data_IF_988213118031
#
_entry.id   IF_988213118031
#
_cell.length_a   1.000
_cell.length_b   1.000
_cell.length_c   1.000
_cell.angle_alpha   90.00
_cell.angle_beta   90.00
_cell.angle_gamma   90.00
#
_symmetry.space_group_name_H-M   'P 1'
#
loop_
_entity.id
_entity.type
_entity.pdbx_description
1 polymer ?
#
# COMPACT_ATOMS: atom_id res chain seq x y z
N UNK A 1 20.81 -38.04 14.96
CA UNK A 1 20.46 -37.68 13.42
C UNK A 1 21.08 -37.01 12.70
N UNK A 2 21.60 -37.79 11.63
CA UNK A 2 22.48 -36.78 10.01
C UNK A 2 21.66 -36.19 9.80
N UNK A 3 22.09 -34.39 9.97
CA UNK A 3 21.09 -33.68 9.13
C UNK A 3 21.87 -33.80 7.15
N UNK A 4 20.20 -33.75 7.31
CA UNK A 4 20.00 -33.80 5.34
C UNK A 4 20.70 -32.52 4.90
N UNK A 5 20.94 -32.62 3.41
CA UNK A 5 21.32 -31.61 2.89
C UNK A 5 20.74 -30.21 2.43
N UNK A 6 19.31 -30.97 2.58
CA UNK A 6 18.44 -29.75 2.98
C UNK A 6 17.96 -28.76 4.31
N UNK A 7 18.62 -29.63 5.01
CA UNK A 7 18.53 -29.04 6.42
C UNK A 7 19.44 -28.05 6.43
N UNK A 8 20.59 -28.78 6.09
CA UNK A 8 21.90 -27.93 6.05
C UNK A 8 22.17 -26.48 4.93
N UNK A 9 21.38 -26.45 3.91
CA UNK A 9 21.10 -25.68 3.04
C UNK A 9 20.29 -24.45 3.64
N UNK A 10 18.65 -24.59 3.78
CA UNK A 10 18.07 -24.01 4.64
C UNK A 10 18.53 -23.07 6.00
N UNK A 11 19.41 -23.82 6.51
CA UNK A 11 20.48 -23.52 7.85
C UNK A 11 20.59 -21.99 7.36
N UNK A 12 21.75 -22.47 6.33
CA UNK A 12 22.56 -21.23 5.50
C UNK A 12 21.89 -20.29 4.80
N UNK A 13 20.75 -20.54 4.26
CA UNK A 13 19.94 -19.81 3.71
C UNK A 13 18.94 -18.88 5.11
N UNK A 14 18.51 -18.97 5.42
CA UNK A 14 18.08 -18.07 6.43
C UNK A 14 18.80 -17.18 7.25
N UNK A 15 19.79 -18.02 7.76
CA UNK A 15 20.91 -17.21 9.07
C UNK A 15 21.68 -16.75 8.00
N UNK A 16 22.49 -16.73 6.92
CA UNK A 16 23.75 -16.50 6.44
C UNK A 16 22.78 -15.25 5.00
N UNK A 17 22.38 -16.45 4.03
CA UNK A 17 22.40 -15.71 2.95
C UNK A 17 20.91 -14.48 3.43
N UNK A 18 20.23 -15.06 3.61
CA UNK A 18 19.02 -13.89 3.62
C UNK A 18 18.68 -12.09 4.41
N UNK A 19 19.84 -13.05 5.79
CA UNK A 19 20.31 -11.74 6.83
C UNK A 19 21.67 -10.87 5.65
N UNK A 20 22.59 -11.31 6.20
CA UNK A 20 23.84 -10.73 5.11
C UNK A 20 24.11 -10.49 4.10
N UNK A 21 24.05 -11.20 3.25
CA UNK A 21 24.24 -11.39 1.55
C UNK A 21 22.92 -10.77 1.01
N UNK A 22 21.83 -10.24 1.44
CA UNK A 22 20.95 -10.24 1.13
C UNK A 22 20.24 -8.73 1.56
N UNK A 23 20.55 -8.85 2.50
CA UNK A 23 20.17 -8.40 3.50
C UNK A 23 18.70 -7.75 3.23
N UNK A 24 17.78 -8.94 3.81
CA UNK A 24 16.25 -9.18 3.87
C UNK A 24 15.89 -8.51 4.98
N UNK A 25 14.28 -7.90 4.94
CA UNK A 25 13.91 -7.12 6.25
C UNK A 25 13.31 -8.72 7.21
N UNK A 26 13.66 -8.37 8.57
CA UNK A 26 12.95 -9.09 9.07
C UNK A 26 11.34 -9.69 8.81
N UNK A 27 10.60 -9.23 8.54
CA UNK A 27 9.89 -9.19 7.72
C UNK A 27 9.59 -10.72 6.59
N UNK A 28 10.32 -10.13 5.74
CA UNK A 28 10.52 -10.69 4.57
C UNK A 28 11.17 -12.07 4.91
N UNK A 29 11.89 -12.42 5.66
CA UNK A 29 12.68 -13.56 6.49
C UNK A 29 11.48 -14.58 7.00
N UNK A 30 10.38 -13.74 7.74
CA UNK A 30 9.59 -14.57 8.41
C UNK A 30 8.70 -15.13 7.24
N UNK A 31 8.05 -14.27 6.52
CA UNK A 31 7.45 -14.56 5.39
C UNK A 31 7.81 -16.03 4.42
N UNK A 32 8.94 -15.70 4.26
CA UNK A 32 9.58 -17.11 3.58
C UNK A 32 9.95 -18.42 4.35
N UNK A 33 10.04 -17.87 5.71
CA UNK A 33 10.37 -19.20 6.37
C UNK A 33 8.67 -20.06 7.13
N UNK A 34 7.53 -19.25 6.66
CA UNK A 34 6.14 -19.13 6.96
C UNK A 34 6.02 -19.86 5.47
N UNK A 35 6.61 -19.98 4.55
CA UNK A 35 6.16 -20.71 3.38
C UNK A 35 6.84 -22.10 3.22
N UNK A 36 8.16 -22.18 4.02
CA UNK A 36 8.58 -23.00 3.86
C UNK A 36 8.12 -24.19 5.21
N UNK A 37 7.72 -23.67 6.13
CA UNK A 37 6.98 -24.38 6.79
C UNK A 37 5.69 -25.24 6.20
N UNK A 38 4.70 -24.60 5.52
CA UNK A 38 3.98 -25.18 4.58
C UNK A 38 4.25 -25.97 3.35
N UNK A 39 5.43 -25.72 3.43
CA UNK A 39 5.80 -26.95 2.17
C UNK A 39 6.35 -28.08 3.07
N UNK A 40 6.73 -28.21 3.93
CA UNK A 40 7.02 -29.16 5.23
C UNK A 40 5.86 -29.98 5.60
N UNK A 41 4.80 -29.18 5.84
CA UNK A 41 3.47 -29.52 6.31
C UNK A 41 2.52 -30.36 5.07
N UNK A 42 3.10 -29.98 3.62
CA UNK A 42 2.77 -30.79 2.31
C UNK A 42 3.66 -31.80 1.98
N UNK A 43 4.43 -31.27 2.25
CA UNK A 43 5.35 -33.11 1.48
C UNK A 43 4.79 -34.21 2.74
N UNK A 44 4.62 -33.90 4.67
CA UNK A 44 4.37 -34.85 5.12
C UNK A 44 3.19 -35.40 4.70
N UNK A 45 2.13 -34.54 4.44
CA UNK A 45 0.70 -35.34 4.30
C UNK A 45 0.46 -35.55 3.31
N UNK A 46 1.06 -34.98 2.03
CA UNK A 46 0.66 -35.81 0.68
C UNK A 46 1.89 -36.20 0.46
N UNK A 47 3.28 -36.53 0.45
CA UNK A 47 3.94 -37.37 -0.03
C UNK A 47 4.66 -38.38 1.16
N UNK A 48 4.48 -38.10 1.77
CA UNK A 48 4.80 -39.30 3.33
C UNK A 48 6.27 -39.16 3.37
N UNK A 49 6.70 -38.00 3.46
CA UNK A 49 7.97 -37.44 3.43
C UNK A 49 8.46 -36.51 4.75
N UNK A 50 8.88 -37.35 6.25
CA UNK A 50 9.07 -36.71 6.97
C UNK A 50 10.32 -35.40 6.88
N UNK A 51 9.52 -34.39 7.46
CA UNK A 51 10.57 -32.96 8.10
C UNK A 51 12.27 -33.53 7.52
N UNK A 52 12.61 -34.54 8.69
CA UNK A 52 13.69 -34.58 9.12
C UNK A 52 14.65 -35.74 8.01
N UNK A 53 13.58 -36.09 7.10
CA UNK A 53 13.99 -36.85 5.95
C UNK A 53 14.54 -36.09 4.29
N UNK A 54 13.74 -35.38 4.68
CA UNK A 54 13.59 -34.10 3.27
C UNK A 54 15.42 -33.67 2.84
N UNK A 55 15.15 -33.72 1.19
CA UNK A 55 16.24 -33.73 0.56
C UNK A 55 16.15 -32.46 -0.45
N UNK A 56 17.06 -31.94 -1.18
CA UNK A 56 17.34 -30.85 -1.85
C UNK A 56 16.87 -31.56 -2.86
N UNK A 57 16.91 -32.77 -3.23
CA UNK A 57 15.57 -33.38 -4.81
C UNK A 57 14.37 -33.49 -4.17
N UNK A 58 14.02 -33.31 -3.40
CA UNK A 58 12.95 -33.46 -2.85
C UNK A 58 11.67 -31.91 -2.97
N UNK A 59 12.71 -31.15 -3.41
CA UNK A 59 12.40 -29.40 -3.38
C UNK A 59 12.40 -29.04 -5.24
N UNK A 60 11.64 -30.14 -6.21
CA UNK A 60 12.20 -29.94 -7.11
C UNK A 60 10.59 -29.15 -7.91
N UNK A 61 10.54 -28.55 -8.82
CA UNK A 61 9.81 -28.07 -9.88
C UNK A 61 8.79 -28.52 -9.38
N UNK A 62 8.41 -29.79 -9.37
CA UNK A 62 7.12 -30.76 -9.30
C UNK A 62 6.00 -30.87 -7.87
N UNK A 63 7.21 -30.78 -6.84
CA UNK A 63 6.67 -30.94 -6.20
C UNK A 63 6.22 -29.56 -5.56
N UNK A 64 6.87 -29.16 -5.56
CA UNK A 64 6.64 -26.91 -5.67
C UNK A 64 5.47 -26.69 -6.26
N UNK A 65 5.13 -27.16 -8.05
CA UNK A 65 3.97 -26.53 -8.57
C UNK A 65 2.79 -27.43 -7.99
N UNK A 66 2.80 -28.47 -7.49
CA UNK A 66 2.06 -29.51 -6.82
C UNK A 66 1.26 -28.78 -5.32
N UNK A 67 2.42 -28.37 -4.00
CA UNK A 67 2.45 -27.51 -3.68
C UNK A 67 1.66 -26.46 -3.30
N UNK A 68 1.96 -26.11 -4.72
CA UNK A 68 0.85 -24.40 -4.77
C UNK A 68 -0.11 -24.62 -5.36
N UNK A 69 -0.40 -25.50 -6.03
CA UNK A 69 -2.13 -25.92 -6.35
C UNK A 69 -2.76 -26.57 -5.20
N UNK A 70 -2.03 -27.09 -4.44
CA UNK A 70 -3.28 -28.12 -2.49
C UNK A 70 -2.80 -26.66 -2.01
N UNK A 71 -2.49 -25.34 -2.06
CA UNK A 71 -2.54 -24.22 -1.23
C UNK A 71 -3.92 -23.37 -1.72
N UNK A 72 -3.86 -23.45 -2.85
CA UNK A 72 -5.69 -22.58 -4.20
C UNK A 72 -6.45 -23.95 -3.65
N UNK A 73 -6.57 -25.10 -3.84
CA UNK A 73 -7.65 -25.84 -3.41
C UNK A 73 -8.13 -26.28 -1.76
N UNK A 74 -6.91 -26.68 -1.33
CA UNK A 74 -7.37 -27.38 0.29
C UNK A 74 -7.40 -25.98 1.24
N UNK A 75 -6.56 -24.59 1.13
CA UNK A 75 -6.46 -23.91 1.98
C UNK A 75 -6.99 -22.54 1.46
N UNK A 76 -7.44 -22.26 0.13
CA UNK A 76 -8.41 -21.44 -0.76
C UNK A 76 -7.53 -20.26 -0.77
N UNK A 77 -6.05 -20.47 -0.88
CA UNK A 77 -5.10 -19.04 -0.57
C UNK A 77 -5.34 -18.03 -1.75
N UNK A 78 -5.19 -17.23 -2.33
CA UNK A 78 -5.09 -16.47 -3.45
C UNK A 78 -4.28 -16.14 -4.22
N UNK A 79 -4.57 -15.91 -5.54
CA UNK A 79 -2.98 -15.76 -6.42
C UNK A 79 -1.51 -15.26 -5.93
N UNK A 80 -2.42 -13.99 -5.23
CA UNK A 80 -1.30 -13.08 -4.66
C UNK A 80 -0.91 -13.66 -3.54
N UNK A 81 -1.48 -14.39 -2.89
CA UNK A 81 -0.93 -15.14 -1.11
C UNK A 81 0.18 -16.21 -2.07
N UNK A 82 -0.35 -17.15 -3.08
CA UNK A 82 0.42 -18.25 -4.00
C UNK A 82 1.46 -17.43 -4.67
N UNK A 83 1.22 -16.54 -5.45
CA UNK A 83 3.09 -16.02 -6.00
C UNK A 83 4.13 -15.64 -4.64
N UNK A 84 3.61 -15.31 -3.54
CA UNK A 84 4.57 -14.61 -2.15
C UNK A 84 5.09 -16.03 -1.80
N UNK A 85 4.13 -17.39 -1.35
CA UNK A 85 5.38 -18.39 -1.68
C UNK A 85 5.74 -18.45 -2.52
N UNK A 86 5.54 -18.61 -3.99
CA UNK A 86 6.65 -19.08 -4.83
C UNK A 86 7.86 -17.73 -4.89
N UNK A 87 7.81 -16.86 -4.33
CA UNK A 87 8.61 -15.94 -4.95
C UNK A 87 9.80 -16.36 -3.45
N UNK A 88 9.52 -17.12 -2.20
CA UNK A 88 10.15 -17.82 -1.49
C UNK A 88 11.20 -18.87 -1.97
N UNK A 89 10.48 -19.93 -2.78
CA UNK A 89 11.43 -20.76 -3.83
C UNK A 89 12.17 -20.47 -4.43
N UNK A 90 11.76 -19.27 -5.32
CA UNK A 90 12.34 -18.89 -6.14
C UNK A 90 13.92 -18.15 -5.62
N UNK A 91 14.06 -17.38 -4.91
CA UNK A 91 14.84 -17.12 -4.19
C UNK A 91 16.12 -18.23 -3.48
N UNK A 92 15.12 -18.97 -2.34
CA UNK A 92 16.10 -20.42 -2.13
C UNK A 92 16.52 -20.74 -3.56
N UNK A 93 15.86 -20.83 -4.88
CA UNK A 93 16.38 -21.43 -5.84
C UNK A 93 17.99 -21.00 -6.67
N UNK A 94 17.68 -19.35 -6.16
CA UNK A 94 18.46 -18.78 -6.50
C UNK A 94 20.01 -18.91 -5.78
N UNK A 95 19.78 -19.23 -4.89
CA UNK A 95 20.75 -19.44 -3.65
C UNK A 95 21.54 -20.81 -3.64
N UNK A 96 20.77 -21.86 -4.22
CA UNK A 96 21.26 -22.93 -4.51
C UNK A 96 22.42 -23.12 -5.18
N UNK A 97 21.35 -22.47 -6.42
CA UNK A 97 22.26 -21.85 -7.55
C UNK A 97 24.07 -21.69 -7.40
N UNK A 98 24.72 -21.07 -6.41
CA UNK A 98 25.73 -20.38 -6.11
C UNK A 98 26.22 -21.57 -5.18
N UNK A 99 25.50 -21.70 -3.66
CA UNK A 99 25.94 -22.71 -2.65
C UNK A 99 25.77 -24.39 -3.51
N UNK A 100 25.33 -24.62 -4.24
CA UNK A 100 25.74 -26.39 -4.62
C UNK A 100 25.25 -26.10 -6.15
N UNK A 101 26.53 -26.36 -6.82
CA UNK A 101 26.55 -26.37 -8.01
C UNK A 101 25.80 -27.38 -8.28
N UNK A 102 25.68 -28.35 -8.12
CA UNK A 102 25.36 -29.77 -8.47
C UNK A 102 23.58 -30.01 -8.65
N UNK A 103 23.03 -28.75 -7.80
CA UNK A 103 21.45 -28.67 -8.27
C UNK A 103 21.18 -27.73 -9.23
N UNK A 104 22.19 -27.05 -10.06
CA UNK A 104 22.01 -25.80 -10.74
C UNK A 104 20.63 -26.13 -11.69
N UNK A 105 20.30 -27.02 -12.40
CA UNK A 105 19.35 -27.52 -13.45
C UNK A 105 18.24 -27.19 -12.71
N UNK A 106 17.86 -27.95 -11.69
CA UNK A 106 16.81 -28.37 -10.61
C UNK A 106 16.35 -26.77 -10.01
N UNK A 107 17.25 -25.84 -9.55
CA UNK A 107 17.32 -24.50 -8.81
C UNK A 107 16.57 -23.78 -10.32
N UNK A 108 17.20 -23.75 -11.55
CA UNK A 108 17.16 -23.24 -13.09
C UNK A 108 15.06 -23.01 -12.70
N UNK A 109 14.80 -24.52 -13.14
CA UNK A 109 13.10 -25.40 -13.64
C UNK A 109 12.59 -24.45 -12.44
N UNK A 110 12.87 -24.70 -10.97
CA UNK A 110 12.08 -23.98 -10.04
C UNK A 110 11.78 -22.04 -10.27
N UNK A 111 13.06 -21.74 -10.78
CA UNK A 111 12.97 -20.17 -10.90
C UNK A 111 12.23 -19.79 -12.47
N UNK A 112 11.93 -20.84 -13.27
CA UNK A 112 11.05 -21.15 -14.13
C UNK A 112 9.77 -20.99 -14.09
N UNK A 113 9.15 -21.72 -12.92
CA UNK A 113 8.50 -21.05 -12.54
C UNK A 113 7.28 -20.06 -12.79
N UNK A 114 6.37 -19.92 -13.28
CA UNK A 114 5.67 -18.86 -13.82
C UNK A 114 4.56 -18.24 -12.82
N UNK A 115 4.53 -17.01 -12.27
CA UNK A 115 3.75 -16.04 -10.73
C UNK A 115 2.16 -16.59 -11.60
N UNK A 116 0.84 -17.05 -11.50
CA UNK A 116 -0.37 -16.21 -12.36
C UNK A 116 -0.32 -15.14 -12.44
N UNK A 117 -1.26 -14.61 -12.79
CA UNK A 117 -1.87 -13.43 -13.52
C UNK A 117 -2.93 -13.50 -12.15
N UNK A 118 -2.62 -12.35 -11.01
CA UNK A 118 -3.72 -11.97 -10.23
C UNK A 118 -4.52 -10.50 -10.85
N UNK A 119 -5.86 -10.80 -10.38
CA UNK A 119 -6.85 -9.66 -11.06
C UNK A 119 -6.11 -8.38 -10.31
N UNK A 120 -5.74 -7.15 -11.15
CA UNK A 120 -5.86 -6.11 -10.03
C UNK A 120 -7.00 -5.78 -9.62
N UNK A 121 -7.48 -6.22 -8.17
CA UNK A 121 -8.34 -5.78 -7.25
C UNK A 121 -8.39 -4.38 -7.33
N UNK A 122 -10.09 -4.00 -7.35
CA UNK A 122 -9.96 -2.32 -7.89
C UNK A 122 -9.90 -1.72 -6.64
N UNK A 123 -9.70 0.09 -6.30
CA UNK A 123 -8.51 0.34 -5.09
C UNK A 123 -10.10 0.67 -4.75
N UNK A 124 -10.23 0.53 -3.58
CA UNK A 124 -11.64 0.69 -2.77
C UNK A 124 -10.48 1.53 -2.39
N UNK A 125 -11.10 3.06 -2.26
CA UNK A 125 -10.65 3.95 -1.38
C UNK A 125 -11.80 4.88 -1.17
N UNK A 126 -11.97 5.80 0.53
CA UNK A 126 -12.89 6.50 0.78
C UNK A 126 -12.05 8.74 0.15
N UNK A 127 -13.41 8.78 -0.40
CA UNK A 127 -13.35 9.89 -1.33
C UNK A 127 -13.70 10.76 0.11
N UNK A 128 -13.17 12.21 -0.51
CA UNK A 128 -13.23 13.63 0.72
C UNK A 128 -14.65 13.36 1.81
N UNK A 129 -15.71 13.17 1.30
CA UNK A 129 -16.80 13.38 2.08
C UNK A 129 -16.73 11.72 3.63
N UNK A 130 -16.42 10.69 2.72
CA UNK A 130 -16.41 9.50 3.72
C UNK A 130 -14.99 9.65 4.56
N UNK A 131 -13.78 10.34 4.08
CA UNK A 131 -12.86 11.28 5.47
C UNK A 131 -13.43 11.74 6.63
N UNK A 132 -14.26 12.34 5.85
CA UNK A 132 -14.71 13.73 6.94
C UNK A 132 -15.96 13.14 7.75
N UNK A 133 -16.47 11.94 7.41
CA UNK A 133 -17.62 11.54 8.02
C UNK A 133 -16.67 10.40 8.81
N UNK A 134 -15.57 10.18 8.68
CA UNK A 134 -15.01 8.93 9.60
C UNK A 134 -14.06 9.89 11.20
N UNK A 135 -14.17 11.38 10.49
CA UNK A 135 -13.00 11.90 11.59
C UNK A 135 -14.34 12.50 12.51
N UNK A 136 -15.09 13.12 11.53
CA UNK A 136 -16.15 13.54 12.52
C UNK A 136 -16.70 12.44 13.68
N UNK A 137 -16.57 11.10 13.19
CA UNK A 137 -16.96 10.24 14.82
C UNK A 137 -16.08 10.41 15.72
N UNK A 138 -15.16 10.95 16.03
CA UNK A 138 -13.72 10.90 16.75
C UNK A 138 -13.96 12.12 18.13
N UNK A 139 -15.31 11.78 19.25
CA UNK A 139 -14.87 12.90 19.87
C UNK A 139 -13.44 13.11 20.68
N UNK A 140 -13.37 14.57 20.36
CA UNK A 140 -12.39 14.91 21.03
C UNK A 140 -11.91 15.78 22.74
N UNK A 141 -13.07 15.38 23.75
CA UNK A 141 -12.85 15.36 24.55
C UNK A 141 -11.60 14.69 25.36
N UNK A 142 -11.11 13.79 25.03
CA UNK A 142 -10.27 12.61 25.61
C UNK A 142 -8.93 12.97 25.27
N UNK A 143 -7.85 12.62 25.89
CA UNK A 143 -6.69 12.75 25.30
C UNK A 143 -6.02 11.53 24.32
N UNK A 144 -6.95 10.19 24.73
CA UNK A 144 -6.50 8.98 23.49
C UNK A 144 -7.46 9.34 22.20
N UNK A 145 -8.64 10.18 22.50
CA UNK A 145 -9.25 10.37 21.00
C UNK A 145 -8.37 11.52 20.40
N UNK A 146 -8.10 13.01 20.97
CA UNK A 146 -7.30 13.42 20.12
C UNK A 146 -6.25 13.27 19.56
N UNK A 147 -5.73 12.04 20.40
CA UNK A 147 -4.36 11.55 19.58
C UNK A 147 -4.88 10.67 18.69
N UNK A 148 -5.96 10.03 18.89
CA UNK A 148 -6.64 9.29 17.66
C UNK A 148 -6.87 10.19 16.25
N UNK A 149 -7.25 11.01 16.48
CA UNK A 149 -8.28 12.24 15.40
C UNK A 149 -6.47 12.96 14.89
N UNK A 150 -6.02 13.49 15.32
CA UNK A 150 -4.26 13.80 15.35
C UNK A 150 -3.46 12.50 14.41
N UNK A 151 -3.67 11.30 14.78
CA UNK A 151 -3.04 10.15 13.60
C UNK A 151 -3.75 9.84 12.41
N UNK A 152 -5.19 10.06 12.62
CA UNK A 152 -6.48 9.98 11.20
C UNK A 152 -5.71 11.15 10.39
N UNK A 153 -6.13 12.40 10.83
CA UNK A 153 -5.46 14.21 9.96
C UNK A 153 -3.98 13.90 9.78
N UNK A 154 -2.66 13.44 10.22
CA UNK A 154 -1.62 12.77 9.44
C UNK A 154 -1.55 12.08 8.43
N UNK A 155 -1.90 10.84 8.75
CA UNK A 155 -2.10 9.62 7.75
C UNK A 155 -2.95 10.13 6.78
N UNK A 156 -3.94 10.92 6.46
CA UNK A 156 -4.44 11.13 5.30
C UNK A 156 -3.88 12.72 4.34
N UNK A 157 -3.40 13.25 5.25
CA UNK A 157 -2.94 14.45 4.61
C UNK A 157 -1.34 14.57 4.30
N UNK A 158 -0.71 13.28 4.84
CA UNK A 158 0.81 12.99 4.21
C UNK A 158 0.97 11.92 3.75
N UNK A 159 -0.48 11.12 3.68
CA UNK A 159 -0.15 9.73 2.94
C UNK A 159 0.76 8.82 3.05
N UNK A 160 1.51 8.54 5.11
CA UNK A 160 2.47 7.87 5.11
C UNK A 160 1.87 6.40 5.47
N UNK A 161 2.80 5.59 5.90
CA UNK A 161 2.38 4.22 6.06
C UNK A 161 2.20 4.24 7.23
N UNK A 162 1.31 3.32 7.87
CA UNK A 162 0.90 3.06 9.29
C UNK A 162 2.31 2.93 10.02
N UNK A 163 3.38 2.01 9.75
CA UNK A 163 4.35 1.85 9.90
C UNK A 163 5.32 2.66 10.33
N UNK A 164 5.65 3.93 9.45
CA UNK A 164 6.20 5.46 9.28
C UNK A 164 5.28 6.37 10.51
N UNK A 165 4.10 6.13 10.66
CA UNK A 165 3.35 7.09 11.47
C UNK A 165 3.91 6.53 12.71
N UNK A 166 3.75 5.78 13.03
CA UNK A 166 3.78 4.94 14.66
C UNK A 166 5.31 5.67 14.75
N UNK A 167 6.28 5.32 14.18
CA UNK A 167 7.51 5.24 14.56
C UNK A 167 8.31 7.11 14.56
N UNK A 168 7.17 7.92 14.09
CA UNK A 168 7.43 9.37 13.90
C UNK A 168 7.90 9.63 15.80
N UNK A 169 9.12 10.48 16.07
CA UNK A 169 9.36 10.98 17.08
C UNK A 169 8.84 12.67 17.00
N UNK A 170 9.58 13.23 18.26
CA UNK A 170 9.78 14.43 18.35
C UNK A 170 10.81 15.13 17.53
N UNK A 171 11.90 15.13 17.44
CA UNK A 171 12.99 15.14 16.65
C UNK A 171 12.58 15.28 15.37
N UNK A 172 11.89 14.07 14.52
CA UNK A 172 11.59 14.05 13.10
C UNK A 172 10.26 15.12 12.73
N UNK A 173 10.05 16.05 13.70
CA UNK A 173 9.22 17.57 13.22
C UNK A 173 10.01 18.82 13.31
N UNK A 174 9.57 19.28 12.35
CA UNK A 174 10.11 20.79 12.13
C UNK A 174 8.56 21.60 12.31
N UNK A 175 8.64 22.50 13.32
CA UNK A 175 7.68 23.38 12.92
C UNK A 175 8.10 24.73 12.68
N UNK A 176 9.22 25.15 12.16
CA UNK A 176 9.56 26.11 11.55
C UNK A 176 9.28 26.40 9.86
N UNK A 177 9.26 27.59 9.76
CA UNK A 177 8.99 27.51 8.30
C UNK A 177 10.36 27.00 7.29
N UNK A 178 9.46 25.60 5.92
CA UNK A 178 8.23 25.48 6.22
C UNK A 178 7.95 24.12 7.07
N UNK A 179 7.20 24.10 7.67
CA UNK A 179 6.76 23.12 8.62
C UNK A 179 6.71 21.61 7.61
N UNK A 180 7.50 20.57 8.66
CA UNK A 180 7.49 19.28 7.43
C UNK A 180 7.74 18.27 9.19
N UNK A 181 7.51 16.86 8.75
CA UNK A 181 7.80 15.69 9.36
C UNK A 181 8.86 15.10 8.15
N UNK A 182 10.28 14.69 8.88
CA UNK A 182 11.00 13.48 8.73
C UNK A 182 10.46 12.09 8.36
N UNK A 183 10.38 11.62 7.42
CA UNK A 183 9.89 10.49 7.71
C UNK A 183 10.72 8.93 7.12
N UNK A 184 11.08 8.20 7.93
CA UNK A 184 12.02 7.26 7.86
C UNK A 184 11.60 5.92 6.96
N UNK A 185 11.70 5.54 5.75
CA UNK A 185 10.81 4.79 4.84
C UNK A 185 12.08 3.33 5.09
N UNK A 186 11.24 2.73 4.03
CA UNK A 186 12.33 1.01 4.01
C UNK A 186 13.28 0.96 3.06
N UNK A 187 14.26 0.87 3.92
CA UNK A 187 15.59 0.77 3.43
C UNK A 187 16.63 2.10 3.58
N UNK A 188 16.21 2.45 4.50
CA UNK A 188 17.17 3.28 5.21
C UNK A 188 16.97 4.93 4.16
N UNK A 189 15.63 4.91 3.58
CA UNK A 189 15.43 6.17 2.37
C UNK A 189 14.80 7.27 3.64
N UNK A 190 14.97 8.31 4.27
CA UNK A 190 14.38 9.39 4.13
C UNK A 190 13.73 10.98 3.17
N UNK A 191 12.50 10.94 3.76
CA UNK A 191 11.97 11.79 3.02
C UNK A 191 11.59 13.04 3.82
N UNK A 192 11.38 14.20 3.51
CA UNK A 192 10.54 15.42 4.04
C UNK A 192 8.76 15.15 3.59
N UNK A 193 8.24 15.45 4.19
CA UNK A 193 6.77 15.50 3.99
C UNK A 193 6.22 17.03 5.20
N UNK A 194 5.93 17.99 3.83
CA UNK A 194 5.10 19.09 4.17
C UNK A 194 3.84 18.70 5.15
N UNK A 195 3.73 19.41 6.14
CA UNK A 195 2.75 19.84 7.11
C UNK A 195 1.54 20.96 6.65
N UNK A 196 0.45 20.36 6.21
CA UNK A 196 -0.28 21.05 5.26
C UNK A 196 -0.99 22.48 6.36
N UNK A 197 -1.61 23.62 6.26
CA UNK A 197 -2.30 24.14 6.70
C UNK A 197 -3.22 23.80 7.46
N UNK A 198 -3.89 23.02 7.21
CA UNK A 198 -5.13 22.32 8.06
C UNK A 198 -4.24 21.66 9.10
N UNK A 199 -3.30 20.40 9.07
CA UNK A 199 -3.12 20.04 10.03
C UNK A 199 -2.39 20.68 11.03
N UNK A 200 -1.48 21.49 10.54
CA UNK A 200 -0.48 21.96 11.28
C UNK A 200 -0.81 22.26 12.77
N UNK A 201 -2.27 23.25 12.94
CA UNK A 201 -2.74 23.62 14.32
C UNK A 201 -3.10 22.61 15.42
N UNK A 202 -3.51 20.73 14.77
CA UNK A 202 -3.77 19.84 15.16
C UNK A 202 -2.66 19.16 15.62
N UNK A 203 -1.92 19.00 14.81
CA UNK A 203 -0.54 18.34 15.43
C UNK A 203 0.22 19.45 16.22
N UNK A 204 0.27 20.48 16.49
CA UNK A 204 1.24 21.70 17.10
C UNK A 204 0.42 21.36 18.41
N UNK A 205 -1.00 21.60 18.53
CA UNK A 205 -2.13 21.27 20.28
C UNK A 205 -1.15 19.56 20.38
N UNK A 206 -1.34 18.95 19.75
CA UNK A 206 -1.36 17.46 20.16
C UNK A 206 0.41 17.29 20.80
N UNK A 207 1.02 18.34 19.99
CA UNK A 207 2.00 17.75 20.30
C UNK A 207 2.66 18.77 21.77
N UNK A 208 2.62 19.65 21.74
CA UNK A 208 2.13 20.77 23.36
C UNK A 208 1.76 19.92 24.11
N UNK A 209 0.45 19.84 24.03
CA UNK A 209 -0.32 18.75 25.17
C UNK A 209 0.43 17.47 25.77
N UNK A 210 1.13 16.96 24.92
CA UNK A 210 1.77 15.46 25.27
C UNK A 210 3.41 15.84 25.12
N UNK A 211 3.96 17.08 25.44
CA UNK A 211 4.73 17.49 25.87
C UNK A 211 6.38 16.90 24.99
N UNK A 212 5.51 16.57 23.56
CA UNK A 212 6.59 15.76 22.86
C UNK A 212 8.12 16.28 22.42
N UNK A 213 8.02 17.86 22.33
CA UNK A 213 9.01 18.20 22.21
C UNK A 213 9.70 19.26 22.85
N UNK A 214 10.01 18.22 24.00
CA UNK A 214 10.78 19.46 24.92
C UNK A 214 12.20 18.09 24.72
N UNK A 215 13.06 18.41 25.13
CA UNK A 215 14.43 17.88 25.17
C UNK A 215 14.47 16.90 24.99
N UNK A 216 13.75 16.41 26.41
CA UNK A 216 14.40 15.10 27.23
C UNK A 216 13.15 14.08 26.30
N UNK A 217 12.65 14.47 25.58
CA UNK A 217 11.21 13.49 25.04
C UNK A 217 11.76 13.85 23.36
N UNK A 218 12.53 14.05 23.00
CA UNK A 218 12.55 14.56 21.18
C UNK A 218 12.77 12.98 20.44
N UNK A 219 13.55 12.50 21.38
CA UNK A 219 13.94 10.67 20.67
C UNK A 219 12.92 9.89 20.98
N UNK A 220 11.59 10.31 21.47
CA UNK A 220 10.74 9.06 21.78
C UNK A 220 9.14 9.51 20.80
N UNK A 221 8.68 8.47 20.81
CA UNK A 221 7.55 8.39 19.44
C UNK A 221 6.41 9.19 20.17
N UNK A 222 5.90 9.89 19.37
CA UNK A 222 5.17 11.19 19.31
C UNK A 222 3.77 10.25 19.64
N UNK A 223 2.99 9.61 19.21
CA UNK A 223 1.94 8.54 19.12
C UNK A 223 2.58 7.44 20.59
N UNK A 224 2.05 7.33 21.13
CA UNK A 224 2.01 6.25 22.46
C UNK A 224 0.59 5.57 22.60
N UNK A 225 0.69 4.48 23.05
CA UNK A 225 -0.46 3.74 23.78
C UNK A 225 -1.03 4.09 24.83
N UNK A 226 -1.87 3.72 25.41
CA UNK A 226 -2.68 3.75 26.88
C UNK A 226 -1.59 3.00 27.91
N UNK A 227 -0.53 2.42 27.58
CA UNK A 227 0.85 2.10 28.63
C UNK A 227 2.20 2.73 28.18
N UNK A 228 1.65 3.90 27.57
CA UNK A 228 2.79 4.49 27.42
C UNK A 228 4.13 3.85 26.46
N UNK A 229 3.19 2.51 25.68
CA UNK A 229 4.47 2.50 24.54
C UNK A 229 4.14 3.04 23.30
N UNK A 230 5.23 2.58 22.24
CA UNK A 230 4.84 2.78 20.53
C UNK A 230 3.62 1.91 20.22
N UNK A 231 2.60 2.96 19.49
CA UNK A 231 1.33 2.11 19.36
C UNK A 231 2.20 0.79 18.16
N UNK A 232 1.08 -0.28 18.07
CA UNK A 232 1.57 -1.57 17.03
C UNK A 232 0.76 -1.15 16.23
N UNK A 233 1.02 -1.51 14.83
CA UNK A 233 -0.23 -1.44 13.25
C UNK A 233 -1.48 -2.43 14.02
N UNK A 234 -1.51 -3.04 14.65
CA UNK A 234 -2.53 -3.81 14.58
C UNK A 234 -3.68 -2.76 15.45
N UNK A 235 -3.05 -2.34 16.77
CA UNK A 235 -4.26 -0.62 17.56
C UNK A 235 -4.29 0.03 16.68
N UNK A 236 -3.32 0.75 15.76
CA UNK A 236 -4.07 1.28 14.59
C UNK A 236 -5.09 0.99 13.84
N UNK A 237 -4.66 -0.20 13.48
CA UNK A 237 -5.84 -0.74 12.50
C UNK A 237 -7.26 -1.07 13.11
N UNK A 238 -7.23 -1.61 14.75
CA UNK A 238 -8.26 -1.52 15.25
C UNK A 238 -9.35 -0.29 15.68
N UNK A 239 -8.23 0.87 16.04
CA UNK A 239 -8.65 2.17 16.24
C UNK A 239 -9.79 3.02 14.94
N UNK A 240 -8.74 2.68 14.41
CA UNK A 240 -9.53 3.11 12.48
C UNK A 240 -10.71 2.30 12.50
N UNK A 241 -11.01 0.88 12.65
CA UNK A 241 -12.12 -0.13 12.41
C UNK A 241 -13.09 0.41 13.34
N UNK A 242 -12.75 0.73 14.67
CA UNK A 242 -13.90 1.25 15.50
C UNK A 242 -14.45 3.01 14.74
N UNK A 243 -13.76 3.86 14.62
CA UNK A 243 -14.36 4.76 13.95
C UNK A 243 -15.03 4.68 12.77
N UNK A 244 -14.48 3.71 11.81
CA UNK A 244 -15.13 3.15 10.81
C UNK A 244 -16.44 2.66 10.57
N UNK A 245 -16.43 1.81 11.65
CA UNK A 245 -17.98 1.17 12.14
C UNK A 245 -18.97 1.98 12.10
N UNK A 246 -18.60 3.10 13.25
CA UNK A 246 -19.38 4.39 13.67
C UNK A 246 -19.81 5.01 12.56
N UNK A 247 -19.20 5.29 11.57
CA UNK A 247 -19.37 6.34 10.90
C UNK A 247 -20.51 5.41 9.48
N UNK A 248 -19.84 4.06 9.35
CA UNK A 248 -20.77 3.72 8.89
C UNK A 248 -22.17 3.36 9.29
N UNK A 249 -22.59 3.20 10.52
CA UNK A 249 -24.04 3.35 11.11
C UNK A 249 -24.35 4.51 10.81
N UNK A 250 -23.62 5.70 10.35
CA UNK A 250 -24.19 7.14 10.39
C UNK A 250 -24.63 7.11 8.50
N UNK A 251 -23.57 6.58 7.37
CA UNK A 251 -23.58 6.19 6.25
C UNK A 251 -23.13 4.95 5.28
N UNK A 252 -23.40 4.01 5.22
CA UNK A 252 -22.70 2.61 4.86
C UNK A 252 -22.15 3.16 3.33
N UNK A 253 -22.60 4.13 2.35
CA UNK A 253 -22.28 4.13 1.25
C UNK A 253 -21.05 5.11 1.38
N UNK A 254 -20.91 5.57 2.19
CA UNK A 254 -19.47 6.56 1.85
C UNK A 254 -18.00 5.49 2.79
N UNK A 255 -18.54 4.64 3.73
CA UNK A 255 -17.72 3.83 4.51
C UNK A 255 -17.48 2.12 3.62
N UNK A 256 -16.13 1.76 3.13
CA UNK A 256 -15.87 1.05 2.50
C UNK A 256 -15.64 -0.52 3.83
N UNK A 257 -16.19 -1.90 3.65
CA UNK A 257 -16.43 -2.27 4.74
C UNK A 257 -15.34 -3.26 5.64
N UNK A 258 -13.85 -2.49 4.16
CA UNK A 258 -12.33 -3.12 4.97
C UNK A 258 -12.00 -1.84 4.89
N UNK A 259 -12.17 -0.47 5.61
CA UNK A 259 -11.52 0.31 5.93
C UNK A 259 -10.44 0.12 7.22
N UNK A 260 -9.12 0.83 5.70
CA UNK A 260 -7.79 0.10 6.78
C UNK A 260 -6.60 1.48 7.05
N UNK A 261 -5.64 1.26 8.04
CA UNK A 261 -4.83 2.56 7.81
C UNK A 261 -4.39 2.70 5.85
N UNK A 262 -4.28 1.26 5.38
CA UNK A 262 -3.63 1.38 4.07
C UNK A 262 -5.14 2.06 2.80
N UNK A 263 -5.96 1.77 3.46
CA UNK A 263 -7.08 2.56 2.80
C UNK A 263 -7.28 4.11 2.92
N UNK A 264 -6.88 4.74 3.73
CA UNK A 264 -6.90 6.21 4.21
C UNK A 264 -5.39 6.47 3.37
N UNK A 265 -4.51 5.79 3.21
CA UNK A 265 -2.98 6.05 2.33
C UNK A 265 -3.95 6.50 0.62
N UNK A 266 -4.02 5.51 0.41
CA UNK A 266 -5.17 5.05 -0.75
C UNK A 266 -5.62 6.87 -1.43
N UNK A 267 -6.65 6.88 0.20
CA UNK A 267 -7.55 7.93 -0.34
C UNK A 267 -6.77 9.04 -0.43
N UNK A 268 -5.64 9.16 0.11
CA UNK A 268 -4.87 10.07 0.18
C UNK A 268 -4.15 10.18 -1.26
N UNK A 269 -3.63 9.46 -1.48
CA UNK A 269 -3.16 9.04 -2.85
C UNK A 269 -4.18 9.61 -4.23
N UNK A 270 -5.45 9.23 -3.82
CA UNK A 270 -6.72 9.36 -5.00
C UNK A 270 -6.71 11.11 -4.65
N UNK A 271 -6.76 11.20 -3.57
CA UNK A 271 -7.20 13.09 -3.95
C UNK A 271 -6.47 13.73 -4.47
N UNK A 272 -5.15 13.64 -4.66
CA UNK A 272 -3.94 14.08 -5.05
C UNK A 272 -3.85 13.80 -6.84
N UNK A 273 -4.18 12.64 -7.01
CA UNK A 273 -4.59 12.31 -8.72
C UNK A 273 -5.70 13.46 -9.03
N UNK A 274 -7.08 13.50 -8.17
CA UNK A 274 -7.89 13.66 -8.73
C UNK A 274 -7.74 15.38 -8.74
N UNK A 275 -6.76 15.68 -8.17
CA UNK A 275 -6.49 17.56 -8.49
C UNK A 275 -5.58 17.75 -9.23
N UNK A 276 -5.32 16.05 -9.91
CA UNK A 276 -4.54 16.79 -10.95
C UNK A 276 -2.81 16.71 -10.84
N UNK A 277 -2.16 16.40 -9.31
CA UNK A 277 -0.87 16.49 -9.27
C UNK A 277 -0.22 15.49 -10.17
N UNK A 278 1.25 15.63 -10.35
CA UNK A 278 1.79 15.03 -10.74
C UNK A 278 2.25 13.60 -10.38
N UNK A 279 2.46 12.63 -11.35
CA UNK A 279 2.55 10.92 -10.43
C UNK A 279 3.96 10.76 -9.66
N UNK A 280 4.74 11.57 -10.35
CA UNK A 280 6.00 11.62 -10.06
C UNK A 280 5.86 12.08 -8.15
N UNK A 281 5.71 13.12 -8.54
CA UNK A 281 5.42 14.24 -7.08
C UNK A 281 4.58 13.09 -5.81
N UNK A 282 3.36 12.70 -6.14
CA UNK A 282 3.12 11.54 -5.77
C UNK A 282 3.31 10.27 -5.14
N UNK A 283 4.92 9.69 -5.86
CA UNK A 283 5.44 8.75 -5.90
C UNK A 283 6.15 9.14 -4.75
N UNK A 284 7.13 10.17 -4.73
CA UNK A 284 7.55 10.45 -4.36
C UNK A 284 7.29 11.28 -2.53
N UNK A 285 6.18 11.67 -2.46
CA UNK A 285 5.65 11.88 -1.42
C UNK A 285 4.81 10.77 -0.72
N UNK A 286 4.67 9.70 -1.16
CA UNK A 286 4.14 8.29 -0.53
C UNK A 286 5.47 7.61 -0.72
N UNK A 287 6.85 7.87 -1.05
CA UNK A 287 7.71 7.09 -0.89
C UNK A 287 7.67 5.50 -1.66
N UNK A 288 7.27 5.56 -2.91
CA UNK A 288 7.14 4.39 -3.46
C UNK A 288 8.58 4.37 -4.13
N UNK A 289 8.70 3.33 -4.36
CA UNK A 289 10.17 2.72 -4.98
C UNK A 289 10.08 2.71 -6.24
N UNK A 290 9.10 2.59 -6.80
CA UNK A 290 8.96 2.41 -8.55
C UNK A 290 7.18 3.29 -8.70
N UNK A 291 7.51 4.07 -10.10
CA UNK A 291 5.98 4.63 -10.35
C UNK A 291 4.84 3.95 -10.82
N UNK A 292 5.40 2.83 -10.95
CA UNK A 292 3.74 1.18 -11.11
C UNK A 292 3.29 1.45 -10.29
N UNK A 293 3.83 1.71 -9.34
CA UNK A 293 3.07 1.52 -7.49
C UNK A 293 1.88 2.80 -7.56
N UNK A 294 2.66 3.72 -8.44
CA UNK A 294 1.60 4.90 -8.25
C UNK A 294 0.39 5.17 -9.57
N UNK A 295 0.92 4.54 -10.61
CA UNK A 295 0.44 4.33 -11.76
C UNK A 295 -1.13 3.84 -11.92
N UNK A 296 -1.57 2.94 -10.47
CA UNK A 296 -2.75 2.48 -10.16
C UNK A 296 -3.81 3.00 -10.06
N UNK A 297 -2.99 4.44 -9.57
CA UNK A 297 -4.01 5.79 -9.06
C UNK A 297 -4.56 6.13 -9.94
N UNK A 298 -3.57 6.14 -11.30
CA UNK A 298 -4.04 7.04 -12.54
C UNK A 298 -5.34 6.62 -13.35
N UNK A 299 -4.80 4.97 -13.26
CA UNK A 299 -5.72 4.21 -14.08
C UNK A 299 -7.34 4.40 -13.62
N UNK A 300 -7.32 4.45 -12.32
CA UNK A 300 -8.43 4.54 -11.55
C UNK A 300 -9.37 6.01 -11.83
N UNK A 301 -8.95 7.11 -11.93
CA UNK A 301 -8.95 8.16 -11.96
C UNK A 301 -9.87 9.03 -13.64
N UNK A 302 -10.94 7.91 -13.64
CA UNK A 302 -11.91 8.51 -14.72
C UNK A 302 -11.86 9.94 -15.17
N UNK A 303 -11.84 10.91 -13.50
CA UNK A 303 -12.12 12.22 -13.54
C UNK A 303 -11.04 13.35 -14.29
N UNK A 304 -9.93 12.65 -13.98
CA UNK A 304 -8.30 12.98 -14.72
C UNK A 304 -8.33 12.49 -16.53
N UNK A 305 -8.80 11.51 -16.43
CA UNK A 305 -8.69 10.85 -18.13
C UNK A 305 -9.71 12.01 -18.65
N UNK A 306 -11.21 12.28 -18.07
CA UNK A 306 -11.23 13.17 -19.22
C UNK A 306 -11.49 14.57 -18.91
N UNK A 307 -10.63 15.24 -17.55
CA UNK A 307 -10.11 16.78 -18.03
C UNK A 307 -9.24 16.78 -19.24
N UNK A 308 -8.11 15.51 -19.20
CA UNK A 308 -7.61 15.90 -20.01
C UNK A 308 -7.91 15.75 -21.22
N UNK A 309 -8.59 14.93 -21.47
CA UNK A 309 -9.33 14.82 -22.79
C UNK A 309 -10.20 16.23 -23.07
N UNK A 310 -10.87 16.71 -22.22
CA UNK A 310 -11.21 17.93 -22.92
C UNK A 310 -10.43 19.21 -22.97
N UNK A 311 -9.47 19.30 -22.07
CA UNK A 311 -8.08 20.13 -22.72
C UNK A 311 -7.42 20.02 -24.05
N UNK A 312 -7.61 18.96 -23.90
CA UNK A 312 -6.94 18.56 -25.46
C UNK A 312 -7.89 18.92 -26.56
N UNK A 313 -9.33 18.50 -26.23
CA UNK A 313 -10.80 18.99 -26.82
C UNK A 313 -10.61 20.29 -27.34
N UNK A 314 -10.22 21.00 -26.36
CA UNK A 314 -10.78 22.85 -26.57
C UNK A 314 -9.70 23.17 -27.58
N UNK A 315 -8.23 22.68 -27.74
CA UNK A 315 -7.83 23.32 -29.06
C UNK A 315 -7.74 22.83 -30.18
N UNK A 316 -8.97 21.68 -30.71
CA UNK A 316 -9.37 21.12 -32.14
C UNK A 316 -10.59 21.53 -32.22
N UNK A 317 -11.55 21.67 -31.54
CA UNK A 317 -13.19 21.95 -31.48
C UNK A 317 -13.07 23.22 -31.73
N UNK A 318 -13.19 24.59 -32.66
CA UNK A 318 -13.44 25.48 -33.26
C UNK A 318 -14.65 25.86 -32.03
N UNK A 319 -14.99 26.75 -31.30
CA UNK A 319 -16.23 27.31 -30.41
C UNK A 319 -16.91 27.89 -31.86
N UNK A 320 -17.84 27.00 -32.13
CA UNK A 320 -18.73 27.03 -33.13
C UNK A 320 -19.83 27.25 -32.49
N UNK A 321 -19.92 28.81 -31.76
CA UNK A 321 -21.30 29.01 -31.31
C UNK A 321 -22.43 28.36 -32.17
N UNK A 322 -23.24 27.48 -31.67
CA UNK A 322 -24.67 26.55 -31.97
C UNK A 322 -25.60 27.68 -32.75
N UNK A 323 -25.49 27.68 -33.74
CA UNK A 323 -26.35 28.43 -35.10
C UNK A 323 -27.70 29.00 -34.76
N UNK A 324 -28.38 28.10 -33.74
CA UNK A 324 -29.22 28.10 -33.03
C UNK A 324 -29.34 29.25 -31.88
N UNK A 325 -28.20 29.59 -31.00
CA UNK A 325 -28.37 30.51 -30.14
C UNK A 325 -28.23 31.85 -30.14
N UNK A 326 -28.48 32.01 -31.22
CA UNK A 326 -28.54 33.10 -31.72
C UNK A 326 -29.83 33.77 -32.39
N UNK A 327 -30.48 32.74 -32.13
CA UNK A 327 -31.80 32.91 -33.04
C UNK A 327 -32.88 32.84 -31.99
N UNK A 328 -33.75 34.08 -31.92
CA UNK A 328 -35.03 33.97 -31.23
C UNK A 328 -36.42 33.07 -31.55
N UNK A 329 -35.98 32.42 -32.41
CA UNK A 329 -37.18 31.19 -32.39
C UNK A 329 -36.64 30.39 -33.58
N UNK A 330 -36.34 28.84 -33.07
CA UNK A 330 -36.29 27.60 -34.54
C UNK A 330 -36.94 27.63 -35.60
N UNK A 331 -37.97 28.86 -35.16
CA UNK A 331 -38.69 28.56 -37.17
C UNK A 331 -37.97 30.02 -38.01
N UNK A 332 -37.39 30.77 -36.99
CA UNK A 332 -36.24 31.66 -37.67
C UNK A 332 -35.41 31.58 -38.32
N UNK A 333 -34.70 30.75 -37.69
CA UNK A 333 -33.39 29.80 -37.49
C UNK A 333 -33.62 28.69 -39.00
N UNK A 334 -34.77 28.08 -39.20
CA UNK A 334 -35.33 27.29 -40.15
C UNK A 334 -35.23 27.66 -41.47
N UNK A 335 -35.40 29.35 -41.52
CA UNK A 335 -35.95 30.10 -42.15
C UNK A 335 -34.64 30.80 -43.37
N UNK A 336 -33.51 31.07 -42.03
CA UNK A 336 -32.27 31.68 -42.67
C UNK A 336 -31.39 30.67 -43.57
N UNK A 337 -31.98 29.39 -42.72
CA UNK A 337 -30.96 28.03 -44.14
C UNK A 337 -31.89 27.95 -45.08
N UNK A 338 -32.82 28.12 -45.59
CA UNK A 338 -33.35 28.19 -46.87
C UNK A 338 -32.58 29.14 -47.95
N UNK A 339 -32.05 30.22 -47.47
CA UNK A 339 -31.31 31.38 -48.13
C UNK A 339 -30.64 31.56 -48.57
N UNK A 340 -29.38 30.21 -48.13
CA UNK A 340 -28.26 29.99 -48.66
C UNK A 340 -27.64 29.11 -49.67
N UNK A 341 -28.57 28.13 -50.44
CA UNK A 341 -28.69 27.28 -50.93
C UNK A 341 -29.31 27.32 -52.37
N UNK A 342 -29.29 28.73 -52.91
CA UNK A 342 -29.12 29.23 -54.37
C UNK A 342 -27.99 30.23 -54.11
N UNK A 343 -26.88 30.03 -54.86
CA UNK A 343 -25.71 30.38 -55.60
C UNK A 343 -24.80 29.49 -55.93
#
# INVERSE_FOLDING_TARGET
MKVTDFASALNRYFNDYLVNDRGSSPRTIETYRYAFIQLLEYLEERKGIRPEKIRINDISRDNIMSFLLWLEESRKVSPATRNQRLAAFRCFAAFLKYERPEYIEAATQIQGIKPKKSRMKDISYLKPEGIKLLISQIDTTTTSSRRDYTMIYVMYTTGVRVSELISIRGCDISLSNPKTIIIHGKGRKVRHVPIVKQTAPILERYLKENKCLLPQKLDEYIFLNHSGEMFTRQGVNYMISKYAQMARTADPSLIPQDCSPHKIRHSSAMALVEEGVDLIIIRDLLGHSSVQTTEIYAKVSSARQRRAIEAASKEIVPEEDALWENSTSIKDWLKGLSAHKVM
#
